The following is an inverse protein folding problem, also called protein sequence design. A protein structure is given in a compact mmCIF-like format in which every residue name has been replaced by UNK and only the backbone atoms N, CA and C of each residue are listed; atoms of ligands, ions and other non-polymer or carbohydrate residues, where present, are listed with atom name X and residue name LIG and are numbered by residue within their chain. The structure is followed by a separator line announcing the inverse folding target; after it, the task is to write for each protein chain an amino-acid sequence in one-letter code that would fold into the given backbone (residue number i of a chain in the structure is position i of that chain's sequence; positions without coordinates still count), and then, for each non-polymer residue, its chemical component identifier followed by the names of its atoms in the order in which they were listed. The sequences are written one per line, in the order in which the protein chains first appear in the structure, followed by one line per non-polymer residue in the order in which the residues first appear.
data_IF_980664550907
#
_entry.id   IF_980664550907
#
_cell.length_a   1.000
_cell.length_b   1.000
_cell.length_c   1.000
_cell.angle_alpha   90.00
_cell.angle_beta   90.00
_cell.angle_gamma   90.00
#
_symmetry.space_group_name_H-M   'P 1'
#
loop_
_entity.id
_entity.type
_entity.pdbx_description
1 polymer ?
#
# COMPACT_ATOMS: atom_id res chain seq x y z
N UNK A 1 3.27 6.84 -9.15
CA UNK A 1 3.83 6.20 -7.65
C UNK A 1 3.57 4.94 -7.59
N UNK A 2 3.70 3.69 -8.19
CA UNK A 2 2.52 2.63 -7.80
C UNK A 2 3.32 1.74 -6.86
N UNK A 3 4.58 2.23 -6.27
CA UNK A 3 4.60 2.07 -5.07
C UNK A 3 3.82 2.40 -3.71
N UNK A 4 3.71 3.77 -3.99
CA UNK A 4 2.85 4.78 -2.67
C UNK A 4 1.19 3.90 -2.52
N UNK A 5 0.87 3.75 -4.09
CA UNK A 5 -0.56 3.31 -4.41
C UNK A 5 -0.67 1.84 -3.58
N UNK A 6 0.26 1.04 -3.24
CA UNK A 6 0.14 0.17 -2.23
C UNK A 6 0.51 -0.24 -1.10
N UNK A 7 1.17 0.95 -0.61
CA UNK A 7 1.71 0.95 0.34
C UNK A 7 1.10 1.09 1.73
N UNK A 8 1.75 -0.05 2.46
CA UNK A 8 0.53 -0.40 3.36
C UNK A 8 1.22 -0.71 5.28
N UNK A 9 1.36 0.73 5.96
CA UNK A 9 2.63 0.90 7.09
C UNK A 9 3.62 0.83 7.16
N UNK A 10 4.61 0.89 8.09
CA UNK A 10 5.66 1.66 8.83
C UNK A 10 6.97 1.39 7.49
N UNK A 11 7.14 -0.48 7.02
CA UNK A 11 8.20 -0.47 6.80
C UNK A 11 8.34 -0.10 5.15
N UNK A 12 6.79 0.14 4.52
CA UNK A 12 6.96 0.70 3.28
C UNK A 12 7.13 1.79 2.97
N UNK A 13 7.08 2.92 4.50
CA UNK A 13 6.97 4.08 4.45
C UNK A 13 8.81 4.20 4.66
N UNK A 14 9.16 3.41 5.28
CA UNK A 14 11.23 3.16 5.32
C UNK A 14 11.46 3.16 3.91
N UNK A 15 11.14 1.93 3.54
CA UNK A 15 11.70 1.42 2.10
C UNK A 15 11.52 2.11 0.96
N UNK A 16 10.60 3.26 1.24
CA UNK A 16 10.53 4.51 0.34
C UNK A 16 11.04 5.16 0.45
N UNK A 17 11.50 5.60 1.46
CA UNK A 17 12.31 6.92 1.84
C UNK A 17 13.50 6.65 1.67
N UNK A 18 14.21 5.61 2.29
CA UNK A 18 15.62 5.07 2.41
C UNK A 18 15.60 5.09 0.26
N UNK A 19 17.43 5.84 0.58
CA UNK A 19 17.85 5.58 -1.16
C UNK A 19 16.76 6.44 -2.21
N UNK A 20 16.20 7.38 -2.12
CA UNK A 20 15.28 7.77 -2.76
C UNK A 20 15.42 7.75 -4.40
N UNK A 21 14.51 7.43 -5.36
CA UNK A 21 14.60 7.77 -6.92
C UNK A 21 13.64 8.69 -6.96
N UNK A 22 12.72 9.27 -5.95
CA UNK A 22 11.88 10.41 -6.47
C UNK A 22 11.47 10.82 -5.39
N UNK A 23 12.54 11.35 -4.54
CA UNK A 23 12.27 12.64 -3.62
C UNK A 23 10.97 13.50 -3.49
N UNK A 24 11.29 14.40 -5.07
CA UNK A 24 10.52 15.93 -5.10
C UNK A 24 9.05 14.72 -5.14
N UNK A 25 9.06 13.18 -6.51
CA UNK A 25 7.75 13.27 -6.26
C UNK A 25 6.84 12.16 -5.40
N UNK A 26 7.74 12.57 -4.43
CA UNK A 26 6.84 11.87 -3.23
C UNK A 26 6.22 12.98 -2.32
N UNK A 27 7.72 14.07 -1.97
CA UNK A 27 6.90 15.48 -1.63
C UNK A 27 5.69 16.01 -2.45
N UNK A 28 5.42 16.27 -3.42
CA UNK A 28 4.54 16.44 -4.10
C UNK A 28 3.19 15.83 -4.14
N UNK A 29 3.52 14.70 -4.04
CA UNK A 29 2.23 13.55 -4.07
C UNK A 29 1.69 13.53 -2.53
N UNK A 30 2.24 13.54 -1.20
CA UNK A 30 2.04 14.06 -0.22
C UNK A 30 1.34 15.68 0.26
N UNK A 31 2.12 16.62 -0.98
CA UNK A 31 1.06 17.80 -0.70
C UNK A 31 0.11 17.74 -1.22
N UNK A 32 -0.30 17.07 -2.56
CA UNK A 32 -1.56 16.48 -3.20
C UNK A 32 -2.54 16.13 -2.78
N UNK A 33 -2.23 15.14 -1.14
CA UNK A 33 -2.97 14.23 -0.64
C UNK A 33 -3.16 15.04 0.55
N UNK A 34 -2.10 16.07 1.26
CA UNK A 34 -3.13 16.20 2.76
C UNK A 34 -2.15 17.90 2.86
N UNK A 35 -1.53 18.12 1.84
CA UNK A 35 -1.11 19.44 1.58
C UNK A 35 -2.24 20.89 2.39
N UNK A 36 -2.10 22.22 2.46
CA UNK A 36 -2.45 23.15 2.22
C UNK A 36 -2.83 23.84 0.75
N UNK A 37 -4.04 24.78 0.73
CA UNK A 37 -4.37 24.63 -0.58
C UNK A 37 -3.04 26.20 -1.01
N UNK A 38 -2.50 26.80 -0.36
CA UNK A 38 -1.43 27.83 -0.82
C UNK A 38 -0.43 26.85 -1.22
N UNK A 39 -0.06 25.34 -0.52
CA UNK A 39 1.04 24.68 -0.90
C UNK A 39 0.54 23.86 -2.40
N UNK A 40 -0.30 23.67 -2.46
CA UNK A 40 -0.96 22.77 -4.14
C UNK A 40 -1.11 23.79 -4.43
N UNK A 41 -1.38 24.93 -4.22
CA UNK A 41 -0.69 25.94 -5.68
C UNK A 41 0.83 26.44 -5.70
N UNK A 42 1.72 26.27 -4.65
CA UNK A 42 3.03 26.70 -5.33
C UNK A 42 3.34 25.42 -6.56
N UNK A 43 2.95 23.99 -5.67
CA UNK A 43 3.01 23.27 -6.85
C UNK A 43 2.14 22.93 -8.15
N UNK A 44 1.37 24.01 -8.41
CA UNK A 44 0.34 24.42 -9.76
C UNK A 44 -0.70 23.30 -9.45
N UNK A 45 -0.99 22.32 -8.70
CA UNK A 45 -1.86 21.74 -8.58
C UNK A 45 -3.10 21.96 -7.73
N UNK A 46 -3.21 23.40 -7.35
CA UNK A 46 -4.44 24.39 -6.75
C UNK A 46 -5.73 23.88 -7.01
N UNK A 47 -6.27 23.72 -8.19
CA UNK A 47 -7.23 23.06 -8.96
C UNK A 47 -7.65 21.39 -8.77
N UNK A 48 -6.92 20.21 -8.93
CA UNK A 48 -6.58 19.51 -9.04
C UNK A 48 -7.66 18.68 -7.19
N UNK A 49 -8.58 17.67 -8.47
CA UNK A 49 -9.55 17.38 -7.58
C UNK A 49 -9.31 16.46 -6.90
N UNK A 50 -9.48 15.72 -5.81
CA UNK A 50 -9.34 15.16 -5.00
C UNK A 50 -9.32 13.20 -5.16
N UNK A 51 -10.25 13.42 -5.91
CA UNK A 51 -10.15 11.79 -6.77
C UNK A 51 -8.87 11.74 -7.90
N UNK A 52 -8.40 12.03 -8.04
CA UNK A 52 -6.97 12.54 -9.40
C UNK A 52 -5.95 12.41 -8.38
N UNK A 53 -5.66 12.76 -7.01
CA UNK A 53 -4.40 12.46 -6.14
C UNK A 53 -5.09 11.13 -5.87
N UNK A 54 -5.89 11.03 -5.35
CA UNK A 54 -5.95 9.70 -4.37
C UNK A 54 -5.88 8.51 -5.53
N UNK A 55 -6.07 8.88 -6.56
CA UNK A 55 -5.91 7.46 -8.05
C UNK A 55 -4.59 6.96 -8.31
N UNK A 56 -3.78 8.10 -8.02
CA UNK A 56 -2.38 8.25 -8.56
C UNK A 56 -1.15 7.65 -7.22
N UNK A 57 -1.55 7.92 -5.52
CA UNK A 57 -0.81 7.50 -5.28
C UNK A 57 -1.23 6.88 -3.77
N UNK A 58 -2.56 7.20 -3.40
CA UNK A 58 -3.01 6.41 -2.38
C UNK A 58 -3.44 4.86 -2.30
N UNK A 59 -3.72 4.15 -1.53
CA UNK A 59 -3.97 2.77 -1.41
C UNK A 59 -5.51 2.74 -1.22
N UNK A 60 -5.98 3.80 -1.05
CA UNK A 60 -7.27 3.64 -0.73
C UNK A 60 -8.53 3.53 -2.03
N UNK A 61 -9.59 3.14 -1.65
CA UNK A 61 -11.34 3.40 -2.75
C UNK A 61 -11.99 4.42 -2.32
N UNK A 62 -12.57 5.68 -3.34
CA UNK A 62 -13.74 6.23 -2.55
C UNK A 62 -14.78 6.00 -3.22
N UNK A 63 -15.73 6.73 -3.05
CA UNK A 63 -16.79 7.11 -3.84
C UNK A 63 -16.70 7.55 -5.49
N UNK A 64 -15.56 8.60 -5.68
CA UNK A 64 -14.80 9.08 -6.53
C UNK A 64 -13.52 8.20 -6.73
N UNK A 65 -13.63 7.46 -6.60
CA UNK A 65 -12.18 6.67 -7.03
C UNK A 65 -12.48 4.91 -7.31
N UNK A 66 -12.25 4.50 -7.67
CA UNK A 66 -12.93 2.68 -8.12
C UNK A 66 -11.64 2.01 -8.58
N UNK A 67 -11.58 0.98 -8.45
CA UNK A 67 -10.72 -0.17 -9.39
C UNK A 67 -10.95 -1.21 -9.82
N UNK A 68 -11.13 -0.86 -11.11
CA UNK A 68 -11.96 -2.33 -12.37
C UNK A 68 -10.61 -2.84 -13.17
N UNK A 69 -11.05 -4.43 -13.83
CA UNK A 69 -10.65 -4.62 -14.52
C UNK A 69 -11.43 -3.88 -16.27
N UNK A 70 -10.36 -4.16 -16.61
CA UNK A 70 -10.47 -3.33 -18.12
C UNK A 70 -10.28 -4.50 -19.52
N UNK A 71 -10.07 -6.09 -18.95
CA UNK A 71 -9.73 -7.06 -20.02
C UNK A 71 -8.22 -7.85 -19.45
N UNK A 72 -7.20 -6.56 -19.36
CA UNK A 72 -6.28 -6.83 -19.33
C UNK A 72 -5.36 -6.80 -18.13
N UNK A 73 -5.96 -5.49 -17.35
CA UNK A 73 -5.49 -4.89 -16.31
C UNK A 73 -6.48 -4.73 -14.67
N UNK A 74 -5.88 -4.40 -13.76
CA UNK A 74 -7.04 -3.73 -12.97
C UNK A 74 -6.32 -2.14 -13.05
N UNK A 75 -7.02 -1.08 -13.16
CA UNK A 75 -6.71 -0.15 -13.67
C UNK A 75 -8.08 0.81 -12.35
N UNK A 76 -7.19 1.92 -12.03
CA UNK A 76 -7.97 2.98 -11.04
C UNK A 76 -8.40 4.03 -11.65
N UNK A 77 -9.89 4.51 -11.49
CA UNK A 77 -10.52 5.07 -12.61
C UNK A 77 -11.10 6.49 -11.38
N UNK A 78 -11.04 7.74 -11.67
CA UNK A 78 -12.29 8.85 -11.09
C UNK A 78 -13.83 7.87 -11.46
N UNK A 79 -14.47 8.32 -10.14
CA UNK A 79 -16.00 7.58 -10.38
C UNK A 79 -16.25 6.37 -10.00
N UNK A 80 -17.85 6.37 -9.29
CA UNK A 80 -17.66 5.10 -8.71
C UNK A 80 -18.31 3.92 -9.72
N UNK A 81 -17.68 2.52 -8.77
CA UNK A 81 -18.65 1.45 -9.71
C UNK A 81 -19.32 0.67 -8.68
N UNK A 82 -20.32 0.04 -9.79
CA UNK A 82 -21.38 -1.10 -9.34
C UNK A 82 -20.59 -2.38 -9.38
N UNK A 83 -19.95 -2.65 -8.13
CA UNK A 83 -19.10 -4.06 -8.02
C UNK A 83 -19.96 -4.85 -6.53
N UNK A 84 -20.28 -5.85 -6.92
CA UNK A 84 -20.69 -6.39 -6.11
C UNK A 84 -19.37 -7.64 -4.92
N UNK A 85 -19.84 -7.14 -4.02
CA UNK A 85 -18.30 -7.90 -3.45
C UNK A 85 -19.20 -9.10 -2.39
N UNK A 86 -18.71 -10.52 -2.57
CA UNK A 86 -18.93 -11.45 -2.02
C UNK A 86 -18.46 -12.28 -1.41
N UNK A 87 -18.17 -12.03 0.19
CA UNK A 87 -17.28 -13.04 1.27
C UNK A 87 -17.61 -14.18 1.37
N UNK A 88 -17.31 -15.22 0.97
CA UNK A 88 -17.22 -16.51 0.98
C UNK A 88 -16.40 -17.50 2.46
N UNK A 89 -17.21 -17.40 3.37
CA UNK A 89 -16.15 -18.25 4.67
C UNK A 89 -16.09 -20.10 4.47
N UNK A 90 -14.94 -20.21 4.02
CA UNK A 90 -15.21 -21.84 3.85
C UNK A 90 -14.36 -22.53 5.26
N UNK A 91 -15.18 -23.09 6.18
CA UNK A 91 -14.70 -23.53 7.13
C UNK A 91 -13.07 -24.62 6.78
N UNK A 92 -11.87 -24.35 7.49
CA UNK A 92 -10.80 -25.26 7.85
C UNK A 92 -11.03 -26.69 8.19
N UNK A 93 -11.49 -27.72 7.38
CA UNK A 93 -11.35 -29.13 7.75
C UNK A 93 -10.44 -29.57 8.81
N UNK A 94 -9.37 -28.37 9.35
CA UNK A 94 -8.15 -28.98 10.21
C UNK A 94 -9.04 -28.39 12.00
N UNK A 95 -9.71 -29.73 12.07
CA UNK A 95 -10.00 -29.87 13.19
C UNK A 95 -12.09 -30.58 13.51
N UNK A 96 -11.90 -31.69 13.32
CA UNK A 96 -13.54 -31.92 13.95
C UNK A 96 -13.76 -31.52 15.38
N UNK A 97 -14.65 -30.66 15.28
CA UNK A 97 -15.44 -30.12 16.35
C UNK A 97 -15.83 -31.40 17.47
N UNK A 98 -14.85 -32.11 17.78
CA UNK A 98 -16.24 -32.58 19.16
C UNK A 98 -16.53 -32.30 20.25
N UNK A 99 -17.58 -31.46 20.27
CA UNK A 99 -18.24 -31.01 20.93
C UNK A 99 -19.75 -32.00 21.62
N UNK A 100 -19.22 -33.10 22.20
CA UNK A 100 -20.75 -34.26 22.09
C UNK A 100 -21.24 -33.62 23.59
N UNK A 101 -22.25 -32.80 23.64
CA UNK A 101 -23.05 -32.62 24.85
C UNK A 101 -23.82 -33.83 24.81
N UNK A 102 -23.54 -34.36 25.97
CA UNK A 102 -23.91 -35.12 26.63
C UNK A 102 -25.74 -34.94 27.65
N UNK A 103 -26.52 -35.47 26.90
CA UNK A 103 -28.11 -35.17 27.37
C UNK A 103 -28.18 -36.73 27.42
N UNK A 104 -28.47 -37.67 28.63
CA UNK A 104 -28.91 -38.85 28.58
C UNK A 104 -30.53 -38.96 28.77
N UNK A 105 -30.56 -39.92 27.74
CA UNK A 105 -32.16 -40.88 27.69
C UNK A 105 -31.88 -42.05 26.86
N UNK A 106 -32.05 -43.45 27.27
CA UNK A 106 -32.86 -44.56 27.12
C UNK A 106 -32.56 -45.29 25.56
N UNK A 107 -32.25 -46.51 25.20
CA UNK A 107 -32.58 -47.54 24.24
C UNK A 107 -33.62 -47.47 23.15
N UNK A 108 -33.56 -47.55 22.43
CA UNK A 108 -33.75 -48.83 21.69
C UNK A 108 -33.42 -48.43 19.89
N UNK A 109 -32.80 -49.91 19.67
CA UNK A 109 -32.42 -50.22 18.02
C UNK A 109 -33.16 -49.33 17.00
N UNK A 110 -32.12 -49.18 15.97
CA UNK A 110 -32.19 -49.59 14.95
C UNK A 110 -31.08 -49.06 13.37
N UNK A 111 -30.09 -49.76 13.27
CA UNK A 111 -29.20 -49.13 12.70
C UNK A 111 -29.69 -49.38 11.07
N UNK A 112 -29.64 -47.47 10.50
CA UNK A 112 -29.25 -47.59 9.49
C UNK A 112 -28.38 -46.49 9.01
N UNK A 113 -27.50 -46.95 7.94
CA UNK A 113 -26.36 -46.10 7.72
C UNK A 113 -26.78 -45.55 6.51
N UNK A 114 -26.53 -44.09 6.86
CA UNK A 114 -26.88 -43.00 5.97
C UNK A 114 -25.23 -41.94 6.42
N UNK A 115 -24.73 -42.08 4.77
CA UNK A 115 -23.94 -41.52 4.72
C UNK A 115 -24.11 -40.17 4.98
N UNK A 116 -23.39 -39.68 5.96
CA UNK A 116 -23.46 -38.23 6.45
C UNK A 116 -22.64 -37.76 4.81
N UNK A 117 -23.27 -37.10 4.09
CA UNK A 117 -22.61 -35.76 3.28
C UNK A 117 -22.19 -34.35 4.24
N UNK A 118 -21.37 -34.28 4.52
CA UNK A 118 -20.95 -33.13 5.23
C UNK A 118 -21.01 -32.02 4.29
N UNK A 119 -22.34 -31.35 4.35
CA UNK A 119 -22.66 -30.22 3.78
C UNK A 119 -21.81 -29.18 4.32
N UNK A 120 -20.95 -28.92 3.30
CA UNK A 120 -19.73 -27.30 3.46
C UNK A 120 -20.77 -26.20 3.55
N UNK A 121 -21.55 -26.11 4.94
CA UNK A 121 -22.09 -24.81 5.06
C UNK A 121 -20.88 -23.16 4.69
N UNK A 122 -20.98 -23.23 3.50
CA UNK A 122 -20.58 -21.76 3.11
C UNK A 122 -21.50 -20.20 3.57
N UNK A 123 -20.72 -19.86 4.40
CA UNK A 123 -21.25 -18.46 4.69
C UNK A 123 -20.76 -17.00 3.88
N UNK A 124 -22.09 -16.89 2.90
CA UNK A 124 -21.89 -15.86 1.98
C UNK A 124 -22.41 -14.61 2.84
N UNK A 125 -21.09 -13.64 3.28
CA UNK A 125 -21.87 -12.52 3.54
C UNK A 125 -21.70 -11.49 2.35
N UNK A 126 -23.22 -10.60 2.11
CA UNK A 126 -23.11 -9.86 1.14
C UNK A 126 -21.95 -8.60 1.88
N UNK A 127 -21.30 -7.18 1.29
CA UNK A 127 -20.46 -6.27 2.15
C UNK A 127 -21.35 -5.45 1.71
N UNK A 128 -22.36 -4.97 2.05
CA UNK A 128 -23.05 -3.89 1.74
C UNK A 128 -23.18 -2.56 2.61
N UNK A 129 -22.37 -3.07 3.85
CA UNK A 129 -21.97 -2.03 4.98
C UNK A 129 -20.88 -1.04 3.98
N UNK A 130 -20.16 -1.15 3.09
CA UNK A 130 -19.12 -0.19 3.15
C UNK A 130 -19.78 0.85 1.31
N UNK A 131 -20.13 2.05 1.70
CA UNK A 131 -20.37 2.73 0.33
C UNK A 131 -19.42 3.23 -0.33
N UNK A 132 -18.65 2.05 -0.89
CA UNK A 132 -17.87 2.77 -1.86
C UNK A 132 -17.09 1.35 -2.91
N UNK A 133 -16.44 1.51 -3.67
CA UNK A 133 -16.03 0.49 -4.59
C UNK A 133 -15.10 -0.22 -3.84
N UNK A 134 -14.83 -1.84 -4.15
CA UNK A 134 -13.79 -2.61 -3.36
C UNK A 134 -12.21 -2.30 -3.81
N UNK A 135 -11.82 -2.80 -3.03
CA UNK A 135 -9.82 -2.63 -3.67
C UNK A 135 -9.39 -3.80 -4.09
N UNK A 136 -9.68 -3.93 -5.39
CA UNK A 136 -9.31 -5.20 -6.57
C UNK A 136 -7.77 -5.35 -6.58
N UNK A 137 -6.62 -4.38 -6.47
CA UNK A 137 -5.90 -3.91 -6.46
C UNK A 137 -5.03 -4.75 -5.34
N UNK A 138 -5.31 -4.22 -4.22
CA UNK A 138 -4.74 -5.05 -2.99
C UNK A 138 -5.50 -6.22 -2.82
N UNK A 139 -6.45 -6.89 -3.34
CA UNK A 139 -7.12 -7.85 -2.83
C UNK A 139 -6.97 -9.13 -4.16
N UNK A 140 -6.71 -8.99 -5.41
CA UNK A 140 -6.81 -9.89 -6.45
C UNK A 140 -4.92 -9.99 -6.20
N UNK A 141 -4.29 -9.52 -5.89
CA UNK A 141 -2.49 -10.40 -5.81
C UNK A 141 -1.84 -10.80 -4.20
N UNK A 142 -1.02 -11.64 -4.64
CA UNK A 142 0.10 -12.28 -3.53
C UNK A 142 1.19 -10.74 -3.48
N UNK A 143 0.62 -10.39 -2.20
CA UNK A 143 1.67 -9.60 -1.00
C UNK A 143 2.71 -10.31 -0.86
N UNK A 144 4.11 -9.84 -0.68
CA UNK A 144 5.27 -10.26 0.01
C UNK A 144 4.89 -9.91 1.31
N UNK A 145 5.29 -11.56 2.26
CA UNK A 145 4.81 -11.16 3.96
C UNK A 145 5.15 -10.35 4.16
N UNK A 146 4.57 -9.86 5.21
CA UNK A 146 5.37 -8.87 6.52
C UNK A 146 6.88 -8.78 6.31
N UNK A 147 7.39 -10.09 6.84
CA UNK A 147 8.54 -10.30 7.09
C UNK A 147 9.22 -9.92 5.95
N UNK A 148 9.26 -10.01 4.75
CA UNK A 148 10.04 -9.89 3.50
C UNK A 148 10.00 -7.92 3.68
N UNK A 149 8.96 -7.53 3.60
CA UNK A 149 8.78 -6.28 3.50
C UNK A 149 10.19 -5.40 4.41
N UNK A 150 9.77 -5.84 5.94
CA UNK A 150 11.19 -5.53 6.96
C UNK A 150 12.00 -6.31 6.89
N UNK A 151 12.62 -7.29 6.25
CA UNK A 151 13.95 -7.23 5.61
C UNK A 151 14.22 -7.00 4.71
N UNK A 152 13.35 -6.76 3.82
CA UNK A 152 13.83 -5.83 2.21
C UNK A 152 14.23 -4.12 3.36
N UNK A 153 13.41 -3.36 4.04
CA UNK A 153 13.75 -2.09 4.32
C UNK A 153 14.41 -2.00 5.79
N UNK A 154 15.05 -3.14 6.29
CA UNK A 154 16.59 -3.05 7.05
C UNK A 154 17.96 -3.09 6.25
N UNK A 155 17.34 -4.14 5.31
CA UNK A 155 18.82 -4.25 3.66
C UNK A 155 18.91 -2.77 3.13
N UNK A 156 17.95 -2.45 3.14
CA UNK A 156 18.00 -0.91 2.43
C UNK A 156 18.70 0.32 3.35
N UNK A 157 18.21 0.36 4.69
CA UNK A 157 18.62 0.84 5.60
C UNK A 157 20.18 1.01 5.71
N UNK A 158 20.80 -0.78 5.97
CA UNK A 158 22.46 -0.80 6.14
C UNK A 158 23.15 -0.29 5.15
N UNK A 159 22.33 -0.58 3.69
CA UNK A 159 22.93 0.23 2.72
C UNK A 159 23.00 1.36 2.81
N UNK A 160 22.41 2.27 2.84
CA UNK A 160 22.30 3.54 2.90
C UNK A 160 23.30 3.79 4.10
N UNK A 161 23.86 3.44 5.01
CA UNK A 161 24.17 4.12 6.40
C UNK A 161 26.08 3.39 5.97
N UNK A 162 25.85 2.41 5.22
CA UNK A 162 27.50 1.96 4.32
C UNK A 162 27.24 3.12 3.53
N UNK A 163 26.88 3.66 2.44
CA UNK A 163 27.00 4.83 2.11
C UNK A 163 27.67 5.90 2.66
N UNK A 164 27.13 6.46 3.80
CA UNK A 164 27.57 7.69 4.60
C UNK A 164 28.49 7.54 5.43
N UNK A 165 28.81 5.97 5.61
CA UNK A 165 29.86 5.54 6.52
C UNK A 165 31.09 5.37 5.39
N UNK A 166 30.99 5.33 4.07
CA UNK A 166 31.96 5.10 3.07
C UNK A 166 32.30 6.65 2.66
N UNK A 167 31.47 7.64 2.84
CA UNK A 167 31.80 8.75 2.12
C UNK A 167 32.47 9.69 3.75
N UNK A 168 32.54 9.36 4.67
CA UNK A 168 33.25 9.48 5.93
C UNK A 168 34.84 8.74 5.88
N UNK A 169 34.85 7.41 5.64
CA UNK A 169 35.77 7.10 4.86
C UNK A 169 36.98 7.69 4.06
N UNK A 170 36.19 7.84 2.87
CA UNK A 170 37.11 9.04 2.24
C UNK A 170 37.44 10.00 2.29
N UNK A 171 36.65 10.47 3.50
CA UNK A 171 36.83 12.09 3.77
C UNK A 171 37.88 12.01 5.34
N UNK A 172 37.91 11.38 5.86
CA UNK A 172 38.84 11.63 7.23
C UNK A 172 39.69 10.38 7.17
N UNK A 173 40.00 9.28 6.43
CA UNK A 173 40.75 8.29 6.55
C UNK A 173 42.24 8.19 5.78
N UNK A 174 43.37 9.08 6.58
CA UNK A 174 44.25 9.54 6.15
C UNK A 174 44.76 8.41 4.72
N UNK A 175 45.25 7.10 4.88
CA UNK A 175 46.15 6.38 4.17
C UNK A 175 44.96 6.54 2.75
N UNK A 176 43.72 6.75 2.47
CA UNK A 176 42.62 6.44 1.40
C UNK A 176 42.70 7.93 1.01
N UNK A 177 42.72 9.04 1.80
CA UNK A 177 42.85 10.21 1.46
C UNK A 177 43.71 10.91 0.03
N UNK A 178 44.35 10.20 0.00
CA UNK A 178 46.07 10.73 -0.73
C UNK A 178 45.18 10.31 -2.39
N UNK A 179 44.38 8.94 -1.93
CA UNK A 179 44.09 8.21 -3.55
C UNK A 179 42.87 9.14 -4.15
N UNK A 180 42.04 9.27 -3.30
CA UNK A 180 40.72 9.66 -3.49
C UNK A 180 40.92 11.34 -2.88
N UNK A 181 41.76 12.07 -3.64
CA UNK A 181 41.84 13.44 -4.38
C UNK A 181 40.34 13.55 -4.85
N UNK A 182 40.49 15.12 -4.83
CA UNK A 182 38.99 16.12 -5.87
C UNK A 182 39.83 16.80 -6.55
N UNK A 183 40.17 16.58 -8.22
CA UNK A 183 40.51 17.27 -8.84
C UNK A 183 41.59 18.11 -8.23
N UNK A 184 42.65 16.95 -7.36
CA UNK A 184 44.67 17.05 -6.84
C UNK A 184 44.27 17.84 -5.28
N UNK A 185 43.17 18.16 -5.36
CA UNK A 185 43.27 18.47 -3.97
C UNK A 185 42.63 18.00 -2.64
N UNK A 186 43.00 18.30 -1.49
CA UNK A 186 42.05 17.39 0.01
C UNK A 186 40.57 17.81 -0.18
N UNK A 187 39.33 16.68 -0.07
CA UNK A 187 38.17 16.80 0.18
C UNK A 187 37.53 18.44 0.87
N UNK A 188 36.91 19.29 0.60
CA UNK A 188 36.10 19.89 1.08
C UNK A 188 35.83 19.44 2.42
N UNK A 189 36.11 19.90 4.14
CA UNK A 189 35.91 19.75 5.00
C UNK A 189 34.61 19.56 5.46
N UNK A 190 33.60 20.54 4.81
CA UNK A 190 32.18 20.81 4.89
C UNK A 190 31.20 19.69 4.37
N UNK A 191 31.94 18.74 2.84
CA UNK A 191 31.49 18.06 2.28
C UNK A 191 31.05 16.79 2.74
N UNK A 192 31.38 16.15 3.57
CA UNK A 192 30.79 15.07 4.54
C UNK A 192 30.17 15.74 5.06
N UNK A 193 30.09 16.30 6.22
CA UNK A 193 28.54 16.73 7.15
C UNK A 193 27.75 17.15 6.29
N UNK A 194 27.29 17.91 5.18
CA UNK A 194 26.35 18.16 4.58
C UNK A 194 26.06 17.24 3.90
N UNK A 195 26.17 16.16 3.66
CA UNK A 195 26.08 15.15 2.49
C UNK A 195 25.31 13.87 3.87
N UNK A 196 26.20 14.15 5.00
CA UNK A 196 25.51 12.97 5.95
C UNK A 196 24.22 13.34 6.73
N UNK A 197 24.33 14.96 6.99
CA UNK A 197 23.11 15.17 7.27
C UNK A 197 22.22 15.07 6.34
N UNK A 198 22.35 15.99 4.97
CA UNK A 198 21.38 16.04 4.19
C UNK A 198 20.73 14.70 3.91
N UNK A 199 21.33 13.54 3.94
CA UNK A 199 21.01 12.22 3.71
C UNK A 199 19.94 12.23 4.92
N UNK A 200 20.64 11.92 6.39
CA UNK A 200 19.28 12.47 7.47
C UNK A 200 18.19 13.22 7.04
N UNK A 201 18.24 13.89 7.10
CA UNK A 201 17.74 14.79 6.96
C UNK A 201 16.09 14.20 5.48
N UNK A 202 17.09 13.77 4.72
CA UNK A 202 16.29 13.77 3.49
C UNK A 202 15.49 12.25 3.56
N UNK A 203 15.86 11.24 4.53
CA UNK A 203 14.75 10.10 4.18
C UNK A 203 13.95 10.20 5.46
N UNK A 204 14.59 11.01 6.97
CA UNK A 204 13.21 11.36 7.43
C UNK A 204 12.19 11.95 7.05
N UNK A 205 12.34 13.88 6.09
CA UNK A 205 11.49 14.42 5.62
C UNK A 205 10.50 13.54 4.66
N UNK A 206 10.74 12.24 3.70
CA UNK A 206 10.09 11.47 3.08
C UNK A 206 9.79 10.56 3.61
N UNK A 207 10.57 9.84 4.62
CA UNK A 207 9.44 9.34 5.70
C UNK A 207 7.81 9.54 6.29
N UNK A 208 8.23 10.74 6.65
CA UNK A 208 7.12 12.12 7.10
C UNK A 208 6.58 11.62 5.88
N UNK A 209 6.59 12.23 4.79
CA UNK A 209 5.65 12.39 3.55
C UNK A 209 5.06 11.23 3.34
N UNK A 210 5.61 10.27 3.07
CA UNK A 210 4.74 8.69 3.38
C UNK A 210 3.98 8.86 4.01
N UNK A 211 4.66 8.74 5.36
CA UNK A 211 3.45 8.47 6.62
C UNK A 211 2.21 8.97 6.31
N UNK A 212 2.40 10.42 5.77
CA UNK A 212 0.80 11.65 5.80
C UNK A 212 0.13 10.89 4.66
N UNK A 213 1.01 10.16 3.97
CA UNK A 213 -0.26 9.51 2.70
C UNK A 213 -0.62 8.34 2.96
N UNK A 214 -0.15 7.07 4.01
CA UNK A 214 -0.16 6.48 4.82
C UNK A 214 -1.95 6.46 5.69
N UNK A 215 -1.40 7.76 6.56
CA UNK A 215 -2.31 8.27 7.57
C UNK A 215 -3.62 9.16 6.99
N UNK A 216 -3.81 9.04 5.45
CA UNK A 216 -4.71 9.78 5.04
C UNK A 216 -5.71 8.53 4.39
N UNK A 217 -5.49 7.54 4.78
CA UNK A 217 -5.82 6.28 4.48
C UNK A 217 -6.56 5.08 5.96
N UNK A 218 -8.27 4.97 6.02
CA UNK A 218 -8.08 3.82 6.95
C UNK A 218 -7.72 2.41 6.62
N UNK A 219 -6.94 1.72 6.93
CA UNK A 219 -6.86 0.38 6.62
C UNK A 219 -7.48 -0.33 7.96
N UNK A 220 -8.34 -1.21 7.18
CA UNK A 220 -9.43 -2.37 8.24
C UNK A 220 -8.74 -3.78 7.80
N UNK A 221 -8.19 -4.52 8.29
CA UNK A 221 -7.92 -6.11 7.96
C UNK A 221 -8.93 -6.92 8.72
N UNK A 222 -9.65 -8.08 8.06
CA UNK A 222 -10.45 -9.04 8.61
C UNK A 222 -9.76 -10.06 8.31
N UNK A 223 -8.85 -10.77 9.95
CA UNK A 223 -8.73 -12.20 9.64
C UNK A 223 -10.06 -13.09 10.08
N UNK A 224 -10.31 -14.16 9.38
CA UNK A 224 -10.97 -15.23 10.20
C UNK A 224 -9.91 -16.42 10.66
N UNK A 225 -9.59 -16.80 11.58
CA UNK A 225 -9.10 -17.12 12.45
C UNK A 225 -9.32 -19.00 12.56
N UNK A 226 -10.60 -18.87 12.43
CA UNK A 226 -10.80 -20.89 11.70
C UNK A 226 -11.25 -20.63 10.34
N UNK A 227 -11.71 -20.03 9.55
CA UNK A 227 -12.16 -20.48 8.40
C UNK A 227 -11.27 -19.39 7.12
N UNK A 228 -11.15 -20.13 5.73
CA UNK A 228 -10.97 -20.04 4.54
C UNK A 228 -11.84 -18.90 4.28
N UNK A 229 -11.30 -17.46 4.17
CA UNK A 229 -11.84 -16.46 2.96
C UNK A 229 -11.42 -16.51 1.79
N UNK A 230 -12.73 -16.62 1.32
CA UNK A 230 -13.10 -17.07 -0.48
C UNK A 230 -13.86 -15.60 -0.79
N UNK A 231 -12.93 -14.96 -1.65
CA UNK A 231 -13.61 -13.07 -1.97
C UNK A 231 -13.99 -13.28 -3.36
N UNK A 232 -15.24 -13.42 -3.82
CA UNK A 232 -15.93 -12.71 -5.46
C UNK A 232 -16.04 -11.60 -5.46
N UNK A 233 -15.28 -11.04 -6.37
CA UNK A 233 -15.70 -9.74 -7.07
C UNK A 233 -16.26 -9.87 -8.27
N UNK A 234 -18.36 -9.01 -8.53
CA UNK A 234 -18.76 -9.33 -9.45
C UNK A 234 -18.63 -7.67 -9.84
N UNK A 235 -17.97 -7.81 -11.30
CA UNK A 235 -18.21 -6.30 -12.32
C UNK A 235 -19.14 -6.57 -12.94
N UNK A 236 -20.03 -5.25 -12.67
CA UNK A 236 -21.26 -5.03 -14.04
C UNK A 236 -20.30 -4.63 -15.14
N UNK A 237 -21.20 -4.54 -16.52
CA UNK A 237 -20.64 -3.89 -17.20
C UNK A 237 -20.94 -2.26 -17.17
N UNK A 238 -20.29 -1.51 -17.61
CA UNK A 238 -20.76 0.09 -17.08
C UNK A 238 -19.36 1.05 -17.75
N UNK A 239 -19.94 2.11 -18.23
CA UNK A 239 -18.52 2.84 -18.57
C UNK A 239 -18.62 3.42 -17.52
N UNK A 240 -16.71 3.94 -17.62
CA UNK A 240 -16.49 5.06 -16.57
C UNK A 240 -15.63 6.14 -16.82
N UNK A 241 -15.69 7.13 -16.59
CA UNK A 241 -15.35 8.10 -17.36
C UNK A 241 -15.20 8.09 -18.30
N UNK A 242 -14.39 7.55 -19.70
CA UNK A 242 -14.27 7.93 -21.37
C UNK A 242 -14.41 6.30 -21.38
N UNK A 243 -14.08 5.38 -20.52
CA UNK A 243 -13.32 3.77 -20.59
C UNK A 243 -14.66 3.48 -20.75
N UNK A 244 -15.23 2.32 -21.36
CA UNK A 244 -15.97 1.14 -21.51
C UNK A 244 -15.51 -0.24 -20.89
N UNK A 245 -16.11 -0.47 -19.63
CA UNK A 245 -16.20 -2.03 -18.94
C UNK A 245 -17.08 -2.65 -19.10
N UNK A 246 -16.33 -4.00 -19.31
CA UNK A 246 -17.27 -5.52 -19.77
C UNK A 246 -17.16 -6.23 -18.17
N UNK A 247 -18.52 -6.69 -18.24
CA UNK A 247 -18.66 -7.72 -17.08
C UNK A 247 -18.05 -8.79 -16.60
N UNK A 248 -17.35 -8.87 -15.62
CA UNK A 248 -16.40 -9.88 -15.18
C UNK A 248 -16.85 -10.59 -13.64
N UNK A 249 -16.66 -11.56 -13.37
CA UNK A 249 -16.14 -12.32 -12.15
C UNK A 249 -15.17 -12.41 -12.06
N UNK A 250 -14.20 -11.59 -10.91
CA UNK A 250 -12.90 -11.90 -10.69
C UNK A 250 -12.90 -12.17 -9.26
N UNK A 251 -11.59 -13.00 -9.43
CA UNK A 251 -11.12 -13.86 -8.16
C UNK A 251 -9.80 -13.49 -7.53
N UNK A 252 -9.42 -13.66 -6.14
CA UNK A 252 -7.91 -13.68 -5.97
C UNK A 252 -7.32 -14.65 -6.87
N UNK A 253 -5.85 -14.88 -7.06
CA UNK A 253 -5.22 -15.63 -7.64
C UNK A 253 -4.89 -16.32 -6.76
N UNK A 254 -5.10 -16.52 -5.44
CA UNK A 254 -4.80 -17.24 -4.33
C UNK A 254 -5.51 -17.47 -3.19
N UNK A 255 -5.21 -18.72 -2.71
CA UNK A 255 -6.02 -18.56 -1.62
C UNK A 255 -5.94 -17.49 -0.45
N UNK A 256 -6.64 -17.13 0.70
CA UNK A 256 -6.49 -15.73 1.88
C UNK A 256 -6.92 -16.02 3.15
N UNK A 257 -6.30 -15.94 3.74
CA UNK A 257 -6.22 -15.85 5.49
C UNK A 257 -7.11 -14.40 5.88
N UNK A 258 -6.84 -13.43 5.25
CA UNK A 258 -7.10 -12.12 5.73
C UNK A 258 -7.69 -11.47 4.18
N UNK A 259 -8.86 -10.39 4.09
CA UNK A 259 -9.11 -9.65 3.45
C UNK A 259 -8.37 -8.19 3.67
N UNK A 260 -8.13 -6.88 3.09
CA UNK A 260 -7.99 -5.90 3.66
C UNK A 260 -8.75 -5.01 2.90
N UNK A 261 -9.41 -3.67 3.50
CA UNK A 261 -10.38 -2.50 3.32
C UNK A 261 -9.54 -1.41 3.18
N UNK A 262 -8.71 -0.33 2.37
CA UNK A 262 -8.21 0.24 1.99
C UNK A 262 -9.68 1.89 1.63
N UNK A 263 -9.70 2.50 3.16
CA UNK A 263 -10.68 3.54 2.69
C UNK A 263 -10.33 5.24 2.74
N UNK A 264 -10.12 6.26 1.95
CA UNK A 264 -9.95 7.69 1.94
C UNK A 264 -10.51 7.80 3.29
N UNK A 265 -9.87 8.42 4.11
CA UNK A 265 -10.25 9.31 5.29
C UNK A 265 -11.49 10.67 4.66
N UNK A 266 -12.44 10.61 5.19
CA UNK A 266 -12.98 11.97 4.88
C UNK A 266 -12.90 12.86 5.94
N UNK A 267 -11.94 13.93 6.13
CA UNK A 267 -11.54 14.94 6.98
C UNK A 267 -12.32 15.63 7.23
N UNK A 268 -13.16 16.00 6.77
CA UNK A 268 -14.93 17.08 6.78
C UNK A 268 -15.34 15.94 7.32
N UNK A 269 -16.22 15.03 7.29
CA UNK A 269 -17.66 14.07 8.22
C UNK A 269 -16.71 14.11 9.61
N UNK A 270 -15.83 13.26 9.29
CA UNK A 270 -15.16 12.42 10.35
C UNK A 270 -15.15 13.90 11.63
N UNK A 271 -14.80 14.91 11.18
CA UNK A 271 -14.36 16.06 12.12
C UNK A 271 -15.72 16.36 13.02
N UNK A 272 -16.89 16.36 12.28
CA UNK A 272 -18.29 16.46 13.25
C UNK A 272 -18.23 15.71 14.38
N UNK A 273 -18.20 14.23 13.73
CA UNK A 273 -18.56 12.95 14.79
C UNK A 273 -17.26 13.27 15.65
N UNK A 274 -16.25 13.06 15.51
CA UNK A 274 -14.78 13.39 16.35
C UNK A 274 -14.41 14.67 17.15
N UNK A 275 -15.69 15.18 16.75
CA UNK A 275 -15.34 16.32 17.86
C UNK A 275 -16.18 16.38 19.07
N UNK A 276 -17.15 15.80 19.13
CA UNK A 276 -18.10 15.60 20.26
C UNK A 276 -18.28 14.80 21.18
N UNK A 277 -16.43 13.38 20.46
CA UNK A 277 -16.78 12.06 21.33
C UNK A 277 -15.34 12.43 22.30
N UNK A 278 -14.34 12.79 21.60
CA UNK A 278 -13.26 12.62 22.51
C UNK A 278 -12.24 14.34 22.39
N UNK A 279 -12.24 14.72 23.49
CA UNK A 279 -11.43 15.55 24.21
C UNK A 279 -10.06 14.95 24.70
N UNK A 280 -9.28 14.77 23.31
CA UNK A 280 -7.87 14.32 23.44
C UNK A 280 -6.68 14.51 23.29
N UNK A 281 -5.17 14.58 23.43
CA UNK A 281 -4.15 16.06 23.29
C UNK A 281 -3.63 15.92 22.27
N UNK A 282 -3.74 17.67 21.64
CA UNK A 282 -2.23 17.66 20.55
C UNK A 282 -2.09 16.99 19.39
N UNK A 283 -2.81 16.54 18.77
CA UNK A 283 -2.38 16.16 17.08
C UNK A 283 -2.62 17.28 16.66
N UNK A 284 -0.98 17.32 15.92
CA UNK A 284 -0.90 18.40 14.61
C UNK A 284 -1.61 18.16 13.66
N UNK A 285 -2.12 19.27 12.67
CA UNK A 285 -3.02 18.64 11.96
C UNK A 285 -2.07 17.76 10.68
N UNK A 286 -2.56 17.12 10.20
CA UNK A 286 -1.97 16.31 9.10
C UNK A 286 -1.15 17.07 8.04
N UNK A 287 -2.28 18.53 8.15
CA UNK A 287 -1.76 19.92 6.82
C UNK A 287 -0.01 20.18 6.99
N UNK A 288 -0.01 20.51 8.98
CA UNK A 288 0.98 20.69 9.19
C UNK A 288 2.40 19.87 9.20
N UNK A 289 1.82 19.02 9.41
CA UNK A 289 2.70 17.43 9.10
C UNK A 289 3.55 17.97 7.85
N UNK A 290 2.78 17.67 6.80
CA UNK A 290 2.95 17.91 5.44
C UNK A 290 3.88 19.06 5.00
N UNK A 291 3.32 20.11 5.63
CA UNK A 291 4.60 21.63 5.17
C UNK A 291 6.01 20.79 6.17
N UNK A 292 5.73 20.51 7.12
CA UNK A 292 7.01 20.06 7.97
C UNK A 292 7.89 19.44 7.22
N UNK A 293 7.64 18.20 6.52
CA UNK A 293 7.96 17.29 5.80
C UNK A 293 8.76 17.29 4.26
N UNK A 294 7.64 18.30 4.31
CA UNK A 294 7.79 18.90 2.41
C UNK A 294 9.38 19.85 2.81
N UNK A 295 9.04 20.87 4.21
CA UNK A 295 10.49 21.52 4.00
C UNK A 295 11.68 20.68 4.51
N UNK A 296 11.93 19.53 5.39
CA UNK A 296 12.31 19.21 5.94
C UNK A 296 13.27 18.17 5.01
N UNK A 297 12.07 17.50 3.99
CA UNK A 297 13.04 16.51 2.67
C UNK A 297 13.88 17.78 1.53
N UNK A 298 12.95 18.68 1.43
CA UNK A 298 13.27 19.42 0.29
C UNK A 298 14.89 20.45 0.99
N UNK A 299 15.27 20.91 2.47
CA UNK A 299 16.35 21.17 2.42
C UNK A 299 17.09 20.15 2.41
N UNK A 300 17.04 18.69 2.77
CA UNK A 300 17.31 17.87 2.99
C UNK A 300 18.12 17.16 1.97
N UNK A 301 17.19 17.18 0.69
CA UNK A 301 17.70 16.93 -0.41
C UNK A 301 18.75 18.13 -1.13
N UNK A 302 18.68 19.21 -1.60
CA UNK A 302 19.73 20.23 -1.48
C UNK A 302 20.92 19.94 -0.59
N UNK A 303 20.94 20.16 0.44
CA UNK A 303 22.17 19.63 1.58
C UNK A 303 23.14 18.26 0.97
N UNK A 304 22.21 17.45 0.75
CA UNK A 304 22.67 16.15 0.48
C UNK A 304 23.18 16.27 -0.83
N UNK A 305 22.72 17.16 -1.48
CA UNK A 305 23.40 17.51 -3.68
C UNK A 305 24.38 18.26 -3.35
N UNK A 306 24.61 19.60 -2.51
CA UNK A 306 25.42 20.19 -2.18
C UNK A 306 26.83 19.25 -1.52
N UNK A 307 27.05 18.52 -0.53
CA UNK A 307 27.21 17.70 0.42
C UNK A 307 28.14 16.60 -0.98
N UNK A 308 27.54 16.24 -1.49
CA UNK A 308 27.92 14.82 -2.90
C UNK A 308 28.83 15.68 -3.85
N UNK A 309 28.77 17.08 -4.02
CA UNK A 309 29.26 17.81 -5.02
C UNK A 309 30.50 18.17 -4.64
N UNK A 310 30.80 18.27 -3.47
CA UNK A 310 32.12 18.53 -2.22
C UNK A 310 32.80 17.31 -2.60
N UNK A 311 32.26 15.95 -2.52
CA UNK A 311 32.76 15.04 -2.02
C UNK A 311 33.54 14.37 -3.76
N UNK A 312 34.19 13.37 -3.51
CA UNK A 312 34.80 12.57 -4.47
C UNK A 312 33.77 11.72 -5.85
N UNK A 313 34.01 11.84 -6.88
CA UNK A 313 33.20 11.49 -8.13
C UNK A 313 32.58 9.73 -7.71
N UNK A 314 33.52 9.13 -6.90
CA UNK A 314 33.26 7.97 -6.22
C UNK A 314 31.86 7.66 -5.51
N UNK A 315 31.97 8.57 -4.75
CA UNK A 315 30.29 8.56 -3.64
C UNK A 315 29.04 8.62 -4.21
N UNK A 316 28.60 9.64 -5.57
CA UNK A 316 27.84 9.45 -6.70
C UNK A 316 28.06 8.49 -7.21
N UNK A 317 28.60 7.87 -7.55
CA UNK A 317 28.92 6.07 -8.12
C UNK A 317 28.12 5.11 -6.92
N UNK A 318 28.73 5.45 -5.85
CA UNK A 318 28.23 4.79 -5.09
C UNK A 318 26.50 4.59 -4.10
N UNK A 319 26.15 6.48 -4.46
CA UNK A 319 24.79 6.38 -3.92
C UNK A 319 24.08 5.78 -5.39
N UNK A 320 24.32 6.30 -6.36
CA UNK A 320 23.47 5.89 -7.94
C UNK A 320 23.88 4.21 -7.29
N UNK A 321 24.27 3.44 -6.92
CA UNK A 321 24.77 1.70 -7.71
C UNK A 321 23.49 1.66 -5.91
N UNK A 322 23.67 1.89 -4.93
CA UNK A 322 22.61 1.86 -4.04
C UNK A 322 21.24 1.75 -4.28
N UNK A 323 20.89 3.09 -4.76
CA UNK A 323 19.91 3.51 -4.99
C UNK A 323 19.30 2.42 -6.07
N UNK A 324 19.55 2.01 -7.40
CA UNK A 324 19.63 0.70 -8.16
C UNK A 324 19.68 -0.51 -7.40
N UNK A 325 19.61 -0.71 -6.36
CA UNK A 325 19.79 -2.00 -5.26
C UNK A 325 18.31 -1.66 -4.85
N UNK A 326 18.34 -1.00 -4.12
CA UNK A 326 17.11 -0.39 -3.25
C UNK A 326 16.08 -0.58 -3.97
N UNK A 327 16.05 -0.17 -5.29
CA UNK A 327 14.79 -0.02 -6.61
C UNK A 327 14.69 -1.56 -6.78
N UNK A 328 15.26 -2.27 -7.08
CA UNK A 328 15.55 -3.52 -7.11
C UNK A 328 14.43 -4.50 -6.12
N UNK A 329 14.87 -4.17 -4.88
CA UNK A 329 14.67 -4.23 -3.45
C UNK A 329 12.91 -3.99 -3.57
N UNK A 330 12.46 -2.66 -4.29
CA UNK A 330 11.27 -1.96 -4.12
C UNK A 330 10.12 -3.40 -4.93
N UNK A 331 11.10 -2.91 -5.88
CA UNK A 331 10.41 -4.19 -7.42
C UNK A 331 10.07 -5.49 -6.67
N UNK A 332 11.33 -6.15 -5.81
CA UNK A 332 11.31 -7.47 -5.60
C UNK A 332 9.56 -7.72 -4.53
N UNK A 333 9.97 -7.07 -3.39
CA UNK A 333 9.03 -6.63 -2.25
C UNK A 333 7.39 -7.04 -3.50
N UNK A 334 7.30 -5.94 -4.51
CA UNK A 334 6.09 -5.40 -4.67
C UNK A 334 5.61 -6.60 -6.23
N UNK A 335 6.16 -8.28 -6.21
CA UNK A 335 5.96 -9.08 -6.90
C UNK A 335 4.86 -9.58 -6.94
N UNK A 336 4.19 -8.79 -8.28
CA UNK A 336 2.06 -9.92 -7.59
C UNK A 336 1.64 -8.72 -8.83
N UNK A 337 2.04 -7.13 -9.27
CA UNK A 337 1.80 -6.66 -9.96
C UNK A 337 1.41 -6.67 -11.47
N UNK A 338 1.76 -7.57 -11.77
CA UNK A 338 2.06 -8.02 -13.27
C UNK A 338 1.15 -9.48 -13.30
N UNK A 339 0.73 -10.13 -12.30
CA UNK A 339 -0.06 -11.38 -12.34
C UNK A 339 -1.38 -11.41 -12.59
N UNK A 340 -1.99 -11.61 -13.68
CA UNK A 340 -3.37 -10.99 -13.52
C UNK A 340 -4.14 -11.74 -12.87
N UNK A 341 -5.53 -11.30 -12.10
CA UNK A 341 -6.18 -12.13 -11.44
C UNK A 341 -6.81 -13.48 -12.22
N UNK A 342 -7.91 -14.59 -11.76
CA UNK A 342 -8.48 -15.51 -11.97
C UNK A 342 -9.66 -14.77 -12.68
N UNK A 343 -10.32 -14.47 -13.67
CA UNK A 343 -11.40 -13.96 -14.24
C UNK A 343 -12.72 -14.66 -15.20
N UNK A 344 -13.74 -14.37 -15.34
CA UNK A 344 -14.53 -14.89 -16.21
C UNK A 344 -15.57 -14.39 -16.53
N UNK A 345 -15.28 -14.45 -17.71
CA UNK A 345 -16.15 -13.33 -18.71
C UNK A 345 -17.67 -13.48 -18.67
N UNK A 346 -18.51 -12.78 -18.20
CA UNK A 346 -19.87 -13.02 -18.04
C UNK A 346 -20.67 -11.76 -19.13
N UNK A 347 -22.10 -12.26 -19.46
CA UNK A 347 -23.16 -12.08 -20.06
C UNK A 347 -23.04 -10.50 -19.59
N UNK A 348 -23.62 -9.54 -20.22
CA UNK A 348 -24.08 -8.60 -19.33
C UNK A 348 -25.55 -8.77 -19.02
N UNK A 349 -25.95 -7.98 -17.57
CA UNK A 349 -27.08 -8.32 -17.12
C UNK A 349 -27.46 -9.23 -16.06
N UNK A 350 -26.98 -10.60 -16.44
CA UNK A 350 -26.76 -11.65 -16.18
C UNK A 350 -25.94 -12.16 -15.19
N UNK A 351 -25.37 -11.14 -14.34
CA UNK A 351 -24.11 -11.29 -13.68
C UNK A 351 -24.33 -11.81 -12.00
N UNK A 352 -25.69 -11.50 -11.55
CA UNK A 352 -25.86 -11.90 -10.22
C UNK A 352 -26.40 -13.41 -10.50
N UNK A 353 -27.68 -13.50 -11.73
CA UNK A 353 -27.49 -14.97 -11.95
C UNK A 353 -26.24 -16.00 -12.39
N UNK A 354 -25.53 -15.19 -12.58
CA UNK A 354 -24.31 -16.45 -12.92
C UNK A 354 -24.07 -16.60 -11.81
N UNK A 355 -23.59 -15.59 -10.62
CA UNK A 355 -23.00 -15.70 -8.99
C UNK A 355 -24.27 -17.04 -8.57
N UNK A 356 -25.52 -16.73 -8.59
CA UNK A 356 -26.37 -17.81 -8.25
C UNK A 356 -26.44 -19.15 -8.12
N UNK A 357 -26.00 -19.31 -9.74
CA UNK A 357 -26.30 -20.50 -10.75
C UNK A 357 -24.72 -21.42 -10.26
N UNK A 358 -23.51 -20.27 -9.98
CA UNK A 358 -22.31 -20.94 -9.57
C UNK A 358 -22.20 -21.76 -8.32
N UNK A 359 -22.69 -20.37 -7.24
CA UNK A 359 -22.34 -20.99 -5.85
C UNK A 359 -23.75 -21.59 -5.04
N UNK A 360 -24.69 -21.54 -5.69
CA UNK A 360 -26.43 -21.68 -5.13
C UNK A 360 -26.31 -23.47 -5.37
N UNK A 361 -25.54 -23.80 -6.24
CA UNK A 361 -25.29 -25.69 -5.61
C UNK A 361 -24.48 -26.09 -4.83
N UNK A 362 -23.50 -25.12 -4.06
CA UNK A 362 -22.40 -25.66 -3.11
C UNK A 362 -23.44 -25.52 -1.71
#
# INVERSE_FOLDING_TARGET
MQFMSQAMGIADCILLAVAPIGAITTVVSAIRVAGPTWLKSFIGRARENLAAAEVEVMSSTSKETCELWNGHRVVRCPGSADIYQFICLIPNDKTPDNHVTHIPSSNNASSTNSQQTQEIEITIITDNLHDGAPNLLLNCHDRAGRREIYIAAALAIILQLGAVLYFGIITYHKPIQSRFLKDGNSIVKYAFPCAAIGTILLVFGLFICSWVVGESTIETYYETGKHQIFVVWLQKGHTVSDQEFKPYAIYPASKRDYFTISRRQNIENDRKEIRDLYRKPLYWPLNFITVVGSFISLVGFISQFIGMRGLNWTASIVQLGITIVVTVLRVIVRRGLGKTPNRTALKPKFELHWFVLSFGNI
#
